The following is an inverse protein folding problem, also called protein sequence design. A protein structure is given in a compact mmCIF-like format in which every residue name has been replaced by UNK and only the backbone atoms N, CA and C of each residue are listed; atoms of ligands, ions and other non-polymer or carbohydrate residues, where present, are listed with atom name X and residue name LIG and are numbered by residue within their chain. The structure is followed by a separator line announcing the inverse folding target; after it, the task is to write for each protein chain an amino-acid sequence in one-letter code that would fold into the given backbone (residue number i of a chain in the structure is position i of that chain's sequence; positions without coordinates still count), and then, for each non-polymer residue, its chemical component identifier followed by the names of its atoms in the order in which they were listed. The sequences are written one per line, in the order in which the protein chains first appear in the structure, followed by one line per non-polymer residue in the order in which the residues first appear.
data_IF_932584052140
#
_entry.id   IF_932584052140
#
_cell.length_a   1.000
_cell.length_b   1.000
_cell.length_c   1.000
_cell.angle_alpha   90.00
_cell.angle_beta   90.00
_cell.angle_gamma   90.00
#
_symmetry.space_group_name_H-M   'P 1'
#
loop_
_entity.id
_entity.type
_entity.pdbx_description
1 polymer ?
#
# COMPACT_ATOMS: atom_id res chain seq x y z
N UNK A 1 -2.00 0.39 16.36
CA UNK A 1 -1.84 1.44 15.98
C UNK A 1 -2.29 2.64 16.43
N UNK A 2 -1.03 3.79 16.57
CA UNK A 2 -0.55 4.71 17.59
C UNK A 2 -1.83 5.74 17.79
N UNK A 3 -3.14 5.55 17.02
CA UNK A 3 -4.51 6.75 16.65
C UNK A 3 -3.63 8.13 16.77
N UNK A 4 -2.54 7.93 15.89
CA UNK A 4 -2.35 9.47 15.15
C UNK A 4 -2.56 9.18 13.65
N UNK A 5 -3.53 9.94 13.18
CA UNK A 5 -3.35 10.75 11.66
C UNK A 5 -2.25 11.16 11.23
N UNK A 6 -1.73 10.69 10.31
CA UNK A 6 -0.56 11.91 9.66
C UNK A 6 -1.20 12.87 9.53
N UNK A 7 -0.29 14.15 9.69
CA UNK A 7 -0.85 15.72 9.12
C UNK A 7 -0.81 15.67 7.94
N UNK A 8 -1.79 16.73 7.72
CA UNK A 8 -2.12 17.62 6.73
C UNK A 8 -0.13 17.32 5.59
N UNK A 9 0.37 18.38 6.09
CA UNK A 9 1.82 18.14 5.45
C UNK A 9 2.47 17.02 5.41
N UNK A 10 2.65 15.47 6.15
CA UNK A 10 2.65 14.57 5.74
C UNK A 10 1.97 14.02 4.41
N UNK A 11 0.78 13.72 4.67
CA UNK A 11 -0.11 13.73 3.45
C UNK A 11 -0.17 14.18 2.24
N UNK A 12 0.06 15.22 1.94
CA UNK A 12 0.76 16.51 0.90
C UNK A 12 2.43 15.83 0.56
N UNK A 13 3.25 15.03 1.16
CA UNK A 13 4.22 15.16 1.10
C UNK A 13 4.53 13.84 0.21
N UNK A 14 3.30 12.60 0.77
CA UNK A 14 3.53 11.43 0.52
C UNK A 14 2.65 11.28 -1.04
N UNK A 15 1.68 12.41 -1.22
CA UNK A 15 1.07 12.23 -2.45
C UNK A 15 2.13 12.70 -3.66
N UNK A 16 3.32 13.64 -3.11
CA UNK A 16 4.21 14.26 -4.31
C UNK A 16 4.78 13.18 -4.27
N UNK A 17 5.21 12.40 -3.43
CA UNK A 17 6.20 11.10 -3.55
C UNK A 17 5.67 10.47 -4.65
N UNK A 18 4.15 10.03 -4.78
CA UNK A 18 3.36 8.84 -5.62
C UNK A 18 3.27 9.97 -6.86
N UNK A 19 3.44 11.09 -7.01
CA UNK A 19 3.21 11.88 -8.74
C UNK A 19 4.69 12.29 -8.73
N UNK A 20 5.29 12.28 -8.40
CA UNK A 20 6.86 12.61 -8.73
C UNK A 20 7.62 11.14 -8.83
N UNK A 21 6.69 10.19 -8.46
CA UNK A 21 7.63 8.78 -8.77
C UNK A 21 9.15 8.45 -7.88
N UNK A 22 9.36 9.44 -6.26
CA UNK A 22 9.75 9.33 -5.60
C UNK A 22 9.93 8.36 -5.11
N UNK A 23 9.23 7.64 -4.87
CA UNK A 23 8.55 5.75 -4.39
C UNK A 23 8.29 5.33 -5.90
N UNK A 24 8.37 4.04 -5.73
CA UNK A 24 8.60 2.80 -6.54
C UNK A 24 7.48 2.08 -6.19
N UNK A 25 6.68 2.08 -5.79
CA UNK A 25 5.53 0.94 -5.13
C UNK A 25 4.88 1.83 -3.77
N UNK A 26 3.89 1.33 -4.28
CA UNK A 26 2.36 1.22 -2.70
C UNK A 26 2.12 0.30 -2.41
N UNK A 27 2.48 0.13 -0.85
CA UNK A 27 1.44 -1.46 -0.49
C UNK A 27 0.91 -0.56 0.23
N UNK A 28 -1.01 -1.11 0.72
CA UNK A 28 -1.69 -0.26 1.27
C UNK A 28 -2.50 -1.33 2.10
N UNK A 29 -3.13 -1.48 3.39
CA UNK A 29 -4.26 -2.31 3.68
C UNK A 29 -5.86 -2.57 2.89
N UNK A 30 -5.62 -4.12 1.94
CA UNK A 30 -7.02 -3.72 1.46
C UNK A 30 -8.11 -4.23 2.00
N UNK A 31 -8.17 -4.91 3.27
CA UNK A 31 -8.94 -4.93 4.39
C UNK A 31 -9.15 -3.09 4.57
N UNK A 32 -8.86 -2.40 5.17
CA UNK A 32 -8.94 -1.32 5.37
C UNK A 32 -10.34 0.10 4.52
N UNK A 33 -11.25 0.08 5.11
CA UNK A 33 -12.14 1.42 4.43
C UNK A 33 -11.82 2.38 4.33
N UNK A 34 -10.40 3.12 4.59
CA UNK A 34 -10.26 4.24 5.33
C UNK A 34 -10.14 5.09 3.63
N UNK A 35 -10.70 6.39 3.76
CA UNK A 35 -10.85 7.15 2.50
C UNK A 35 -9.67 7.94 2.44
N UNK A 36 -8.47 7.73 2.81
CA UNK A 36 -7.18 8.49 2.75
C UNK A 36 -6.39 7.53 2.12
N UNK A 37 -6.26 6.12 2.80
CA UNK A 37 -6.02 4.90 1.76
C UNK A 37 -6.72 4.96 0.40
N UNK A 38 -7.74 4.71 0.01
CA UNK A 38 -8.51 5.15 -1.30
C UNK A 38 -8.02 5.71 -1.67
N UNK A 39 -7.68 6.87 -1.67
CA UNK A 39 -7.31 8.49 -2.21
C UNK A 39 -5.68 8.09 -2.39
N UNK A 40 -4.99 7.83 -1.67
CA UNK A 40 -3.74 7.04 -1.88
C UNK A 40 -3.47 5.97 -2.72
N UNK A 41 -3.94 5.46 -3.04
CA UNK A 41 -4.52 4.15 -4.06
C UNK A 41 -4.59 4.55 -5.30
N UNK A 42 -5.93 5.57 -5.50
CA UNK A 42 -6.08 6.43 -6.71
C UNK A 42 -4.71 7.36 -7.20
N UNK A 43 -4.45 7.69 -6.68
CA UNK A 43 -3.13 8.90 -6.51
C UNK A 43 -1.99 7.87 -7.65
N UNK A 44 -1.76 6.68 -6.50
CA UNK A 44 -0.89 6.21 -7.06
C UNK A 44 -0.78 5.24 -8.51
N UNK A 45 -1.98 4.86 -8.66
CA UNK A 45 -3.09 4.21 -9.88
C UNK A 45 -2.62 5.28 -11.34
N UNK A 46 -3.16 6.42 -11.32
CA UNK A 46 -3.12 7.58 -11.92
C UNK A 46 -2.04 7.92 -11.97
N UNK A 47 -0.78 7.79 -11.21
CA UNK A 47 0.15 8.37 -11.89
C UNK A 47 1.39 7.03 -12.70
N UNK A 48 0.88 5.51 -12.34
CA UNK A 48 1.12 4.33 -12.92
C UNK A 48 1.96 4.25 -11.79
N UNK A 49 2.10 4.13 -10.76
CA UNK A 49 3.24 3.95 -9.34
C UNK A 49 2.49 2.40 -9.63
N UNK A 50 2.86 1.21 -9.38
CA UNK A 50 2.26 -0.19 -8.95
C UNK A 50 2.07 0.23 -7.65
N UNK A 51 1.06 -0.80 -7.29
CA UNK A 51 0.31 -1.34 -6.23
C UNK A 51 0.04 -2.51 -5.49
N UNK A 52 0.58 -3.11 -4.83
CA UNK A 52 -0.02 -4.00 -3.85
C UNK A 52 -0.58 -3.88 -2.59
N UNK A 53 -1.50 -4.42 -2.42
CA UNK A 53 -2.71 -4.86 -1.07
C UNK A 53 -2.23 -5.66 -0.23
N UNK A 54 -1.78 -5.52 0.90
CA UNK A 54 -1.16 -6.63 1.86
C UNK A 54 -2.75 -6.72 2.83
N UNK A 55 -2.84 -7.90 3.47
CA UNK A 55 -3.65 -7.41 5.09
C UNK A 55 -3.24 -7.75 6.04
N UNK A 56 -3.67 -7.11 7.07
CA UNK A 56 -3.50 -7.15 8.92
C UNK A 56 -3.49 -8.36 9.43
N UNK A 57 -4.61 -9.01 8.78
CA UNK A 57 -4.93 -10.53 9.64
C UNK A 57 -4.62 -11.39 8.46
N UNK A 58 -4.56 -12.58 8.94
CA UNK A 58 -4.50 -13.80 8.18
C UNK A 58 -5.73 -14.25 7.72
N UNK A 59 -5.59 -14.43 6.26
CA UNK A 59 -6.79 -14.49 5.25
C UNK A 59 -7.55 -16.28 5.75
N UNK A 60 -9.01 -16.14 5.75
CA UNK A 60 -9.59 -17.38 6.10
C UNK A 60 -8.78 -18.97 4.78
N UNK A 61 -8.08 -19.88 5.20
CA UNK A 61 -7.87 -21.07 4.80
C UNK A 61 -6.46 -21.10 4.43
N UNK A 62 -5.40 -20.52 4.66
CA UNK A 62 -4.06 -20.64 4.81
C UNK A 62 -3.62 -20.43 5.90
N UNK A 63 -2.13 -20.73 5.96
CA UNK A 63 -1.40 -20.68 7.10
C UNK A 63 -0.90 -19.32 7.13
N UNK A 64 0.45 -18.98 8.22
CA UNK A 64 0.85 -18.09 8.53
C UNK A 64 1.44 -17.87 7.43
N UNK A 65 2.60 -18.94 7.20
CA UNK A 65 3.77 -19.36 5.93
C UNK A 65 3.66 -18.69 4.53
N UNK A 66 2.23 -19.57 4.50
CA UNK A 66 2.08 -19.12 3.21
C UNK A 66 1.08 -17.76 2.51
N UNK A 67 0.72 -17.04 3.72
CA UNK A 67 0.22 -15.50 3.75
C UNK A 67 1.61 -14.93 3.40
N UNK A 68 2.50 -14.49 4.50
CA UNK A 68 3.69 -13.92 4.13
C UNK A 68 4.10 -13.98 3.40
N UNK A 69 4.57 -15.74 2.60
CA UNK A 69 4.97 -16.03 0.95
C UNK A 69 4.58 -15.39 0.36
N UNK A 70 3.21 -15.54 -0.05
CA UNK A 70 2.31 -14.94 -0.98
C UNK A 70 2.16 -13.36 -0.70
N UNK A 71 2.38 -12.86 0.16
CA UNK A 71 2.73 -10.93 0.12
C UNK A 71 3.77 -10.94 -0.20
N UNK A 72 5.40 -11.62 0.02
CA UNK A 72 6.42 -11.61 -0.43
C UNK A 72 6.34 -11.95 -2.26
N UNK A 73 5.86 -12.69 -2.43
CA UNK A 73 5.69 -12.67 -3.91
C UNK A 73 5.17 -12.09 -5.05
N UNK A 74 3.93 -11.52 -4.65
CA UNK A 74 3.11 -9.97 -4.83
C UNK A 74 3.96 -8.86 -5.11
N UNK A 75 4.64 -8.96 -3.97
CA UNK A 75 5.80 -7.66 -3.85
C UNK A 75 6.41 -7.75 -4.59
N UNK A 76 7.01 -8.84 -5.08
CA UNK A 76 8.65 -9.24 -6.01
C UNK A 76 8.22 -9.09 -7.01
N UNK A 77 7.18 -9.55 -7.89
CA UNK A 77 6.65 -8.84 -9.15
C UNK A 77 5.83 -7.87 -9.48
N UNK A 78 5.59 -7.04 -8.60
CA UNK A 78 5.14 -5.94 -8.80
C UNK A 78 6.20 -4.48 -8.75
N UNK A 79 7.38 -4.93 -8.20
CA UNK A 79 8.62 -4.10 -7.89
C UNK A 79 9.33 -4.03 -9.20
N UNK A 80 9.32 -2.60 -9.64
CA UNK A 80 9.83 -2.14 -10.67
C UNK A 80 11.29 -2.54 -10.64
N UNK A 81 11.92 -3.08 -11.92
CA UNK A 81 13.62 -3.48 -11.63
C UNK A 81 14.53 -2.32 -11.87
#
# INVERSE_FOLDING_TARGET
MNDTEPSASDVAAFEDDLKTHRVKLLVYNSQATDPTAARMEKIAKAAGVPVVGATETEPPGTSYQAWIAGALDALDRTLPR
#
